data_IF_720017308185
#
_entry.id   IF_720017308185
#
_cell.length_a   1.000
_cell.length_b   1.000
_cell.length_c   1.000
_cell.angle_alpha   90.00
_cell.angle_beta   90.00
_cell.angle_gamma   90.00
#
_symmetry.space_group_name_H-M   'P 1'
#
loop_
_entity.id
_entity.type
_entity.pdbx_description
1 polymer ?
#
# COMPACT_ATOMS: atom_id res chain seq x y z
N UNK A 1 -8.17 0.41 -31.22
CA UNK A 1 -9.16 -0.40 -29.78
C UNK A 1 -7.70 -0.48 -29.03
N UNK A 2 -7.69 0.35 -27.93
CA UNK A 2 -6.44 0.16 -27.04
C UNK A 2 -6.71 -1.80 -26.38
N UNK A 3 -5.08 -1.98 -26.34
CA UNK A 3 -4.92 -3.25 -25.90
C UNK A 3 -5.34 -3.13 -24.23
N UNK A 4 -6.62 -3.99 -23.89
CA UNK A 4 -6.82 -3.60 -22.83
C UNK A 4 -5.76 -4.50 -21.62
N UNK A 5 -5.05 -4.45 -20.90
CA UNK A 5 -3.73 -5.29 -20.03
C UNK A 5 -4.64 -6.30 -19.51
N UNK A 6 -6.12 -5.80 -18.65
CA UNK A 6 -6.54 -7.05 -18.07
C UNK A 6 -7.00 -8.43 -18.87
N UNK A 7 -6.93 -8.54 -20.07
CA UNK A 7 -7.13 -9.67 -21.00
C UNK A 7 -6.26 -10.50 -20.73
N UNK A 8 -5.12 -10.34 -20.41
CA UNK A 8 -4.12 -11.56 -20.22
C UNK A 8 -3.63 -11.60 -19.02
N UNK A 9 -4.47 -11.67 -18.02
CA UNK A 9 -4.69 -12.09 -16.44
C UNK A 9 -5.64 -13.23 -16.87
N UNK A 10 -4.67 -13.97 -15.64
CA UNK A 10 -5.97 -14.99 -15.66
C UNK A 10 -7.00 -14.95 -14.56
N UNK A 11 -7.50 -15.70 -14.51
CA UNK A 11 -9.59 -15.64 -13.65
C UNK A 11 -9.02 -15.51 -12.36
N UNK A 12 -7.61 -16.79 -12.30
CA UNK A 12 -7.41 -17.10 -10.73
C UNK A 12 -6.27 -15.60 -10.17
N UNK A 13 -5.59 -15.16 -10.90
CA UNK A 13 -5.14 -14.26 -10.39
C UNK A 13 -6.12 -13.05 -9.72
N UNK A 14 -6.99 -12.61 -10.83
CA UNK A 14 -8.11 -11.72 -10.53
C UNK A 14 -8.79 -12.32 -9.27
N UNK A 15 -9.18 -13.34 -8.82
CA UNK A 15 -9.78 -14.04 -7.68
C UNK A 15 -8.89 -13.90 -6.35
N UNK A 16 -7.37 -13.90 -6.43
CA UNK A 16 -6.68 -13.93 -5.48
C UNK A 16 -6.59 -12.46 -5.36
N UNK A 17 -6.80 -11.32 -5.85
CA UNK A 17 -6.37 -10.21 -5.44
C UNK A 17 -7.73 -9.26 -4.71
N UNK A 18 -9.02 -9.93 -5.46
CA UNK A 18 -10.19 -9.48 -4.84
C UNK A 18 -10.63 -9.83 -3.24
N UNK A 19 -9.36 -10.88 -3.04
CA UNK A 19 -9.69 -11.80 -1.43
C UNK A 19 -8.18 -11.31 -0.83
N UNK A 20 -7.70 -10.89 -1.04
CA UNK A 20 -5.98 -10.40 -0.59
C UNK A 20 -6.39 -10.04 0.81
N UNK A 21 -7.46 -9.09 0.77
CA UNK A 21 -7.47 -8.35 2.14
C UNK A 21 -8.80 -9.34 3.35
N UNK A 22 -9.16 -10.35 2.62
CA UNK A 22 -9.93 -10.83 3.34
C UNK A 22 -9.74 -11.08 4.98
N UNK A 23 -8.55 -11.70 5.13
CA UNK A 23 -7.95 -11.96 6.26
C UNK A 23 -7.41 -11.20 7.17
N UNK A 24 -7.63 -9.69 6.86
CA UNK A 24 -6.99 -8.93 7.43
C UNK A 24 -8.09 -8.26 8.47
N UNK A 25 -7.79 -8.38 9.69
CA UNK A 25 -8.04 -7.73 10.57
C UNK A 25 -8.32 -5.89 10.32
N UNK A 26 -9.67 -5.59 10.41
CA UNK A 26 -10.07 -4.21 10.36
C UNK A 26 -9.58 -3.85 11.70
N UNK A 27 -8.80 -3.11 11.35
CA UNK A 27 -8.00 -2.01 12.83
C UNK A 27 -8.93 -1.20 13.07
N UNK A 28 -9.40 -0.28 12.58
CA UNK A 28 -10.42 0.64 12.25
C UNK A 28 -11.68 0.93 11.54
N UNK A 29 -12.80 1.28 11.89
CA UNK A 29 -13.73 2.09 10.97
C UNK A 29 -13.89 3.18 11.36
N UNK A 30 -14.34 4.02 10.22
CA UNK A 30 -14.06 5.80 10.48
C UNK A 30 -15.39 5.64 10.04
N UNK A 31 -16.49 6.76 10.65
CA UNK A 31 -17.90 7.26 10.16
C UNK A 31 -16.87 8.59 9.17
N UNK A 32 -18.41 8.75 8.54
CA UNK A 32 -18.35 10.02 7.33
C UNK A 32 -17.70 11.52 8.49
N UNK A 33 -18.37 11.57 9.46
CA UNK A 33 -18.31 13.05 10.43
C UNK A 33 -16.86 12.62 11.00
N UNK A 34 -16.37 11.82 11.12
CA UNK A 34 -14.97 11.45 11.82
C UNK A 34 -13.79 11.49 10.49
N UNK A 35 -14.04 11.30 9.52
CA UNK A 35 -13.39 11.37 8.03
C UNK A 35 -13.40 13.40 7.97
N UNK A 36 -14.27 13.70 7.93
CA UNK A 36 -14.89 15.08 7.73
C UNK A 36 -13.71 16.21 8.92
N UNK A 37 -13.78 15.71 9.99
CA UNK A 37 -13.49 16.12 11.85
C UNK A 37 -12.12 16.16 11.49
N UNK A 38 -11.52 14.82 10.62
CA UNK A 38 -9.91 14.86 10.19
C UNK A 38 -9.35 15.70 9.60
N UNK A 39 -10.14 16.16 8.60
CA UNK A 39 -10.15 17.25 7.30
C UNK A 39 -10.03 18.77 7.81
N UNK A 40 -10.89 18.80 8.85
CA UNK A 40 -11.42 20.20 9.21
C UNK A 40 -10.80 20.40 10.57
N UNK A 41 -10.32 20.02 11.26
CA UNK A 41 -9.55 20.26 12.57
C UNK A 41 -8.50 19.01 12.81
N UNK A 42 -6.99 19.09 12.06
CA UNK A 42 -5.87 17.93 12.36
C UNK A 42 -5.38 17.72 13.46
N UNK A 43 -5.39 18.58 14.96
CA UNK A 43 -5.20 18.35 15.64
C UNK A 43 -5.77 17.60 16.86
N UNK A 44 -7.00 16.95 16.82
CA UNK A 44 -8.06 16.01 17.63
C UNK A 44 -8.23 14.55 17.55
N UNK A 45 -7.09 14.26 16.43
CA UNK A 45 -7.14 12.41 16.43
C UNK A 45 -6.25 11.99 16.25
N UNK A 46 -5.08 12.51 16.76
CA UNK A 46 -3.34 11.69 17.33
C UNK A 46 -3.85 10.94 18.43
N UNK A 47 -4.96 11.68 19.75
CA UNK A 47 -5.26 10.53 20.83
C UNK A 47 -5.32 9.63 20.53
N UNK A 48 -6.21 8.80 19.33
CA UNK A 48 -7.17 7.72 19.55
C UNK A 48 -5.77 6.72 18.46
N UNK A 49 -5.34 7.51 17.63
CA UNK A 49 -3.80 6.57 16.70
C UNK A 49 -2.56 6.58 17.64
N UNK A 50 -2.78 7.10 19.03
CA UNK A 50 -1.45 7.49 19.73
C UNK A 50 -0.91 6.12 20.43
N UNK A 51 -0.44 4.81 19.63
CA UNK A 51 1.15 4.08 20.20
C UNK A 51 1.74 4.97 20.34
N UNK A 52 2.52 5.21 21.32
CA UNK A 52 3.53 5.27 22.24
C UNK A 52 4.22 6.33 21.09
N UNK A 53 4.20 7.54 21.10
CA UNK A 53 4.84 8.48 21.10
C UNK A 53 5.88 8.83 22.44
N UNK A 54 6.88 7.31 22.90
CA UNK A 54 7.69 7.49 23.39
C UNK A 54 9.13 8.14 23.10
N UNK A 55 8.96 9.78 23.55
CA UNK A 55 10.17 10.33 23.29
C UNK A 55 11.08 9.20 24.07
N UNK A 56 11.77 8.43 23.09
CA UNK A 56 13.32 7.80 23.57
C UNK A 56 14.09 8.01 22.05
N UNK A 57 15.06 8.69 22.16
CA UNK A 57 16.02 9.10 21.48
C UNK A 57 15.99 8.46 19.69
N UNK A 58 16.19 9.46 19.15
CA UNK A 58 16.12 9.82 17.92
C UNK A 58 17.54 8.90 17.16
N UNK A 59 17.32 7.50 17.29
CA UNK A 59 18.02 6.99 15.96
C UNK A 59 17.51 6.11 15.34
N UNK A 60 17.56 7.01 13.85
CA UNK A 60 16.95 6.77 13.07
C UNK A 60 17.96 5.02 12.62
N UNK A 61 17.44 3.67 13.03
CA UNK A 61 18.12 2.88 12.43
C UNK A 61 18.20 2.82 11.32
N UNK A 62 19.60 2.88 10.39
CA UNK A 62 19.49 2.66 9.52
C UNK A 62 19.11 0.99 8.52
N UNK A 63 17.92 0.91 8.14
CA UNK A 63 16.89 0.12 7.39
C UNK A 63 18.48 -0.67 6.67
N UNK A 64 18.19 -1.84 7.05
CA UNK A 64 19.18 -3.08 6.05
C UNK A 64 18.77 -3.61 5.04
N UNK A 65 19.18 -3.28 3.85
CA UNK A 65 18.65 -3.36 2.67
C UNK A 65 18.74 -5.10 2.29
N UNK A 66 18.07 -5.28 1.34
CA UNK A 66 18.11 -6.71 1.12
C UNK A 66 19.40 -7.48 0.85
N UNK A 67 20.20 -6.28 0.54
CA UNK A 67 21.37 -7.27 -0.42
C UNK A 67 22.74 -7.44 1.20
N UNK A 68 22.34 -6.54 1.64
CA UNK A 68 23.08 -6.34 3.23
C UNK A 68 22.20 -7.82 4.37
N UNK A 69 21.46 -7.62 4.13
CA UNK A 69 20.35 -9.10 4.77
C UNK A 69 20.48 -10.67 4.32
N UNK A 70 21.28 -10.62 2.92
CA UNK A 70 21.09 -11.63 2.05
C UNK A 70 23.13 -12.38 2.14
N UNK A 71 23.47 -11.46 2.37
CA UNK A 71 25.21 -11.38 2.79
C UNK A 71 25.47 -12.33 3.69
N UNK A 72 24.92 -11.72 5.04
CA UNK A 72 24.55 -11.73 6.01
C UNK A 72 24.15 -13.53 6.28
N UNK A 73 23.03 -13.56 5.76
CA UNK A 73 22.48 -15.16 6.04
C UNK A 73 22.92 -15.90 5.19
N UNK A 74 24.06 -16.02 4.53
CA UNK A 74 24.94 -17.00 3.64
C UNK A 74 25.70 -16.81 4.35
N UNK A 75 26.41 -15.86 5.11
CA UNK A 75 27.70 -15.58 5.92
C UNK A 75 27.22 -17.35 7.38
N UNK A 76 25.65 -16.68 8.04
CA UNK A 76 25.10 -17.83 8.53
C UNK A 76 25.06 -19.17 8.59
N UNK A 77 24.77 -19.04 7.30
CA UNK A 77 24.59 -20.63 7.17
C UNK A 77 25.99 -21.28 6.63
N UNK A 78 27.56 -21.20 5.88
CA UNK A 78 28.71 -21.67 6.33
C UNK A 78 28.93 -21.72 7.04
N UNK A 79 28.67 -20.14 8.33
CA UNK A 79 28.89 -20.51 9.52
C UNK A 79 28.17 -22.16 10.02
N UNK A 80 27.14 -22.34 10.34
CA UNK A 80 26.37 -23.53 10.62
C UNK A 80 26.35 -24.64 9.63
N UNK A 81 27.27 -25.03 8.51
CA UNK A 81 27.31 -25.81 7.68
C UNK A 81 29.20 -26.45 8.29
N UNK A 82 29.76 -25.29 8.77
CA UNK A 82 31.51 -25.91 8.98
C UNK A 82 31.41 -26.93 10.14
N UNK A 83 30.57 -26.09 11.12
CA UNK A 83 30.64 -26.40 12.77
C UNK A 83 29.79 -27.46 12.85
N UNK A 84 30.71 -28.70 13.34
CA UNK A 84 30.33 -30.01 13.47
C UNK A 84 29.37 -29.72 15.10
N UNK A 85 29.05 -28.40 16.05
CA UNK A 85 28.30 -28.20 17.14
C UNK A 85 27.01 -28.50 17.08
N UNK A 86 26.33 -28.24 15.16
CA UNK A 86 24.80 -27.83 14.74
C UNK A 86 24.86 -29.21 14.10
N UNK A 87 23.43 -29.58 14.31
CA UNK A 87 22.60 -30.89 13.95
C UNK A 87 22.72 -30.68 12.58
N UNK A 88 22.52 -31.51 11.85
CA UNK A 88 21.25 -31.43 10.28
C UNK A 88 20.16 -31.20 10.11
N UNK A 89 19.52 -30.65 11.30
CA UNK A 89 18.30 -30.14 11.57
C UNK A 89 18.16 -28.53 11.82
N UNK A 90 19.45 -28.33 11.89
CA UNK A 90 19.87 -26.98 12.30
C UNK A 90 20.23 -26.15 11.13
N UNK A 91 21.20 -27.36 10.38
CA UNK A 91 21.78 -26.41 8.82
C UNK A 91 20.23 -26.69 7.96
N UNK A 92 19.69 -27.57 8.02
CA UNK A 92 18.48 -27.59 7.32
C UNK A 92 17.43 -26.28 8.08
N UNK A 93 17.33 -25.84 8.78
CA UNK A 93 16.46 -24.57 9.29
C UNK A 93 17.18 -23.59 8.82
N UNK A 94 18.73 -23.11 9.19
CA UNK A 94 19.29 -22.05 8.40
C UNK A 94 18.73 -22.15 6.67
N UNK A 95 18.97 -23.18 5.92
CA UNK A 95 18.42 -23.15 4.62
C UNK A 95 16.80 -22.65 4.52
N UNK A 96 15.85 -23.07 5.05
CA UNK A 96 14.61 -22.59 5.43
C UNK A 96 14.15 -21.07 5.46
N UNK A 97 14.83 -20.43 6.37
CA UNK A 97 14.75 -18.78 6.66
C UNK A 97 15.71 -18.42 5.59
N UNK A 98 16.90 -18.73 4.87
CA UNK A 98 17.15 -18.09 3.64
C UNK A 98 16.24 -17.97 2.79
N UNK A 99 15.68 -19.63 2.21
CA UNK A 99 14.43 -19.66 0.94
C UNK A 99 13.29 -18.95 1.30
N UNK A 100 13.08 -18.43 2.83
CA UNK A 100 12.02 -17.58 3.19
C UNK A 100 12.61 -15.80 2.81
N UNK A 101 13.48 -15.42 3.03
CA UNK A 101 14.06 -14.44 2.76
C UNK A 101 13.64 -14.31 1.19
N UNK A 102 14.47 -14.81 0.48
CA UNK A 102 14.16 -14.48 -0.72
C UNK A 102 13.12 -14.62 -1.66
N UNK A 103 12.23 -15.63 -1.27
CA UNK A 103 10.38 -15.57 -1.23
C UNK A 103 9.72 -14.28 -0.87
N UNK A 104 10.51 -13.79 0.26
CA UNK A 104 9.76 -12.65 0.81
C UNK A 104 10.54 -10.89 -0.39
N UNK A 105 11.75 -11.16 -0.15
CA UNK A 105 11.91 -9.97 -1.56
C UNK A 105 11.55 -10.22 -2.55
N UNK A 106 10.99 -11.36 -3.65
CA UNK A 106 10.16 -11.44 -4.70
C UNK A 106 8.87 -10.82 -4.54
N UNK A 107 8.58 -10.99 -3.65
CA UNK A 107 6.47 -10.42 -3.19
C UNK A 107 6.70 -8.94 -3.28
N UNK A 108 8.16 -8.31 -2.17
CA UNK A 108 7.92 -7.03 -2.33
C UNK A 108 8.43 -6.49 -3.26
N UNK A 109 9.14 -6.78 -4.53
CA UNK A 109 9.27 -6.84 -5.58
C UNK A 109 8.25 -6.37 -6.26
N UNK A 110 7.59 -7.23 -6.30
CA UNK A 110 6.26 -7.42 -7.19
C UNK A 110 5.38 -6.35 -6.57
N UNK A 111 5.18 -5.95 -5.26
CA UNK A 111 4.35 -5.08 -5.08
C UNK A 111 5.00 -3.91 -5.28
N UNK A 112 6.04 -3.78 -5.02
CA UNK A 112 6.75 -2.59 -5.77
C UNK A 112 6.24 -2.21 -6.80
N UNK A 113 6.00 -2.89 -7.86
CA UNK A 113 6.00 -2.97 -9.34
C UNK A 113 4.34 -2.47 -9.75
N UNK A 114 3.42 -2.85 -8.74
CA UNK A 114 2.09 -2.43 -8.90
C UNK A 114 1.87 -1.19 -8.39
N UNK A 115 2.38 -0.89 -6.95
CA UNK A 115 2.78 0.84 -6.69
C UNK A 115 3.03 1.77 -7.56
N UNK A 116 3.98 0.73 -8.53
CA UNK A 116 4.09 1.69 -9.73
C UNK A 116 3.62 1.93 -10.65
N UNK A 117 3.17 1.13 -10.84
CA UNK A 117 1.97 1.19 -12.16
C UNK A 117 0.55 2.17 -11.54
N UNK A 118 -0.26 2.01 -10.29
CA UNK A 118 -1.19 2.64 -10.21
C UNK A 118 -0.45 3.95 -9.97
N UNK A 119 0.88 4.34 -9.48
CA UNK A 119 1.10 6.14 -9.94
C UNK A 119 1.74 6.15 -10.83
N UNK A 120 1.46 5.85 -11.60
CA UNK A 120 1.50 6.14 -13.46
C UNK A 120 0.12 6.09 -14.09
N UNK A 121 -0.74 5.90 -13.69
CA UNK A 121 -1.85 5.46 -13.96
C UNK A 121 -2.92 6.65 -13.64
N UNK A 122 -2.65 7.26 -12.26
CA UNK A 122 -3.10 8.11 -11.43
C UNK A 122 -2.83 9.53 -12.41
N UNK A 123 -1.15 9.60 -12.52
CA UNK A 123 -0.91 10.98 -12.98
C UNK A 123 -1.00 10.94 -14.31
N UNK A 124 -1.15 9.45 -15.03
CA UNK A 124 -1.96 9.72 -16.34
C UNK A 124 -3.14 10.15 -16.68
N UNK A 125 -4.67 9.83 -15.76
CA UNK A 125 -5.32 9.99 -15.42
C UNK A 125 -5.61 11.76 -15.30
N UNK A 126 -5.04 12.30 -14.36
CA UNK A 126 -4.68 13.75 -13.93
C UNK A 126 -4.54 14.61 -14.91
N UNK A 127 -4.25 13.94 -15.81
CA UNK A 127 -3.92 15.00 -17.18
C UNK A 127 -5.44 15.29 -18.34
N UNK A 128 -6.15 14.42 -17.94
CA UNK A 128 -7.39 14.81 -18.64
C UNK A 128 -8.42 15.09 -17.50
N UNK A 129 -8.38 15.18 -16.39
CA UNK A 129 -9.20 16.31 -15.65
C UNK A 129 -9.41 17.77 -15.65
N UNK A 130 -7.96 18.38 -16.25
CA UNK A 130 -7.83 19.89 -16.26
C UNK A 130 -8.94 20.11 -18.08
N UNK A 131 -8.91 19.19 -18.52
CA UNK A 131 -10.10 20.02 -19.39
C UNK A 131 -11.25 19.97 -19.38
N UNK A 132 -12.41 20.13 -18.53
CA UNK A 132 -13.54 20.04 -18.23
C UNK A 132 -13.92 21.74 -18.28
N UNK A 133 -14.62 22.33 -19.84
CA UNK A 133 -15.23 24.32 -19.77
C UNK A 133 -16.21 24.28 -18.78
N UNK A 134 -15.93 25.16 -18.07
CA UNK A 134 -16.74 25.88 -17.22
C UNK A 134 -17.95 25.88 -17.57
N UNK A 135 -19.04 24.95 -17.51
CA UNK A 135 -20.30 25.88 -18.24
C UNK A 135 -21.31 26.85 -16.83
N UNK A 136 -20.99 27.85 -16.93
CA UNK A 136 -21.76 28.98 -16.64
C UNK A 136 -23.14 29.00 -16.72
N UNK A 137 -23.79 28.41 -15.45
CA UNK A 137 -25.75 28.68 -15.35
C UNK A 137 -25.66 29.67 -15.61
N UNK A 138 -25.96 30.40 -16.82
CA UNK A 138 -27.01 31.89 -16.68
C UNK A 138 -28.26 31.20 -16.01
N UNK A 139 -28.73 32.35 -15.31
CA UNK A 139 -30.17 31.88 -14.63
C UNK A 139 -31.14 32.43 -15.94
N UNK A 140 -31.97 32.13 -16.18
CA UNK A 140 -33.00 32.00 -17.08
C UNK A 140 -33.73 33.33 -15.68
N UNK A 141 -34.19 34.36 -16.49
CA UNK A 141 -35.62 34.99 -15.96
C UNK A 141 -37.02 34.61 -16.23
N UNK A 142 -37.40 34.10 -14.94
CA UNK A 142 -38.60 33.59 -14.96
C UNK A 142 -39.78 34.94 -14.35
N UNK A 143 -40.22 35.49 -15.47
CA UNK A 143 -41.13 36.21 -15.70
C UNK A 143 -42.63 36.00 -14.77
N UNK A 144 -42.64 36.65 -13.78
CA UNK A 144 -44.10 36.05 -13.12
C UNK A 144 -44.84 37.03 -13.62
N UNK A 145 -46.15 36.43 -14.44
CA UNK A 145 -47.67 37.28 -14.59
C UNK A 145 -48.64 37.38 -13.65
N UNK A 146 -48.61 38.15 -13.12
CA UNK A 146 -49.65 38.87 -12.54
C UNK A 146 -50.60 38.17 -12.98
N UNK A 147 -52.08 37.58 -12.17
CA UNK A 147 -53.34 37.48 -12.91
C UNK A 147 -53.96 38.14 -11.56
N UNK A 148 -54.40 39.71 -11.72
CA UNK A 148 -55.81 40.42 -10.74
C UNK A 148 -57.10 39.56 -11.30
N UNK A 149 -58.01 39.71 -10.91
CA UNK A 149 -59.24 39.15 -10.68
C UNK A 149 -59.70 40.31 -10.63
#
# INVERSE_FOLDING_TARGET
>A
MRNNPLRKLNAADIEEWIHIDDDIEVAATFTDQEIIQSITTPDKIEENCSEESGEDDDKVEEKISWAAAEKGIETVIKFVEQNHSFSLQDVMQAHMVQNNLITKKLQSRKQGDIRKYLKKAVSSSAVEAASVPSTSSAADDIEVVEINE
#
